data_IF_041758792163
#
_entry.id   IF_041758792163
#
_cell.length_a   1.000
_cell.length_b   1.000
_cell.length_c   1.000
_cell.angle_alpha   90.00
_cell.angle_beta   90.00
_cell.angle_gamma   90.00
#
_symmetry.space_group_name_H-M   'P 1'
#
loop_
_entity.id
_entity.type
_entity.pdbx_description
1 polymer ?
#
# COMPACT_ATOMS: atom_id res chain seq x y z
N UNK A 1 -0.83 23.56 -9.39
CA UNK A 1 -1.78 23.31 -7.47
C UNK A 1 -1.81 22.13 -7.06
N UNK A 2 -1.14 22.20 -6.17
CA UNK A 2 -0.66 21.01 -5.10
C UNK A 2 -1.84 20.85 -3.76
N UNK A 3 -3.37 20.46 -4.53
CA UNK A 3 -3.86 20.17 -3.13
C UNK A 3 -3.86 18.98 -2.68
N UNK A 4 -2.84 18.72 -1.90
CA UNK A 4 -2.32 17.98 -1.07
C UNK A 4 -3.84 17.36 0.09
N UNK A 5 -5.02 16.89 -0.50
CA UNK A 5 -6.04 16.97 0.37
C UNK A 5 -5.61 15.92 1.81
N UNK A 6 -5.17 16.61 2.91
CA UNK A 6 -4.99 15.59 4.25
C UNK A 6 -6.21 15.03 3.93
N UNK A 7 -5.96 13.43 3.95
CA UNK A 7 -7.33 12.12 4.44
C UNK A 7 -7.87 12.60 5.31
N UNK A 8 -8.80 13.25 4.93
CA UNK A 8 -10.36 13.31 6.21
C UNK A 8 -10.54 11.65 7.09
N UNK A 9 -10.17 11.46 8.07
CA UNK A 9 -10.29 10.26 8.79
C UNK A 9 -11.63 10.11 9.64
N UNK A 10 -12.13 9.18 9.82
CA UNK A 10 -13.74 9.28 10.34
C UNK A 10 -13.16 8.61 11.82
N UNK A 11 -13.32 9.34 12.91
CA UNK A 11 -13.42 8.44 14.23
C UNK A 11 -14.94 8.46 14.77
N UNK A 12 -15.46 6.91 14.96
CA UNK A 12 -16.52 6.84 15.61
C UNK A 12 -16.67 7.01 16.86
N UNK A 13 -17.27 7.50 17.32
CA UNK A 13 -17.78 8.04 18.77
C UNK A 13 -19.00 7.22 19.29
N UNK A 14 -18.91 6.94 20.76
CA UNK A 14 -20.62 6.79 21.21
C UNK A 14 -21.85 7.25 20.56
N UNK A 15 -23.19 6.45 20.91
CA UNK A 15 -24.43 7.32 20.23
C UNK A 15 -24.44 7.54 18.57
N UNK A 16 -23.37 6.79 17.98
CA UNK A 16 -23.34 7.04 16.41
C UNK A 16 -22.86 8.57 15.92
N UNK A 17 -22.25 9.38 16.52
CA UNK A 17 -21.58 10.60 16.33
C UNK A 17 -20.14 10.00 15.98
N UNK A 18 -19.91 10.90 14.40
CA UNK A 18 -18.71 10.75 13.77
C UNK A 18 -18.09 11.94 13.83
N UNK A 19 -16.48 11.54 14.12
CA UNK A 19 -15.86 12.67 14.52
C UNK A 19 -14.98 13.09 13.03
N UNK A 20 -14.75 14.09 11.81
CA UNK A 20 -13.74 14.03 11.39
C UNK A 20 -12.40 14.68 11.88
N UNK A 21 -11.47 13.79 11.46
CA UNK A 21 -9.83 14.08 12.10
C UNK A 21 -9.35 14.28 10.74
N UNK A 22 -8.96 16.12 10.54
CA UNK A 22 -7.60 16.11 9.80
C UNK A 22 -6.33 16.78 10.35
N UNK A 23 -6.37 16.39 11.48
CA UNK A 23 -4.85 16.97 12.16
C UNK A 23 -4.97 15.64 13.18
N UNK A 24 -3.63 16.15 14.18
CA UNK A 24 -3.72 15.19 15.68
C UNK A 24 -2.70 16.51 16.53
N UNK A 25 -2.52 17.59 16.20
CA UNK A 25 -2.41 18.33 17.14
C UNK A 25 -3.27 19.12 17.52
N UNK A 26 -3.53 19.05 19.55
CA UNK A 26 -4.56 19.60 20.40
C UNK A 26 -5.62 20.90 19.58
N UNK A 27 -5.26 21.42 18.47
CA UNK A 27 -6.19 22.68 18.10
C UNK A 27 -6.89 21.96 17.05
N UNK A 28 -6.26 21.18 16.13
CA UNK A 28 -7.06 20.33 14.98
C UNK A 28 -8.25 19.60 15.71
N UNK A 29 -7.47 18.95 16.67
CA UNK A 29 -8.73 18.16 17.25
C UNK A 29 -9.89 18.42 18.27
N UNK A 30 -9.49 19.84 18.27
CA UNK A 30 -10.49 20.82 19.29
C UNK A 30 -11.39 21.31 18.00
N UNK A 31 -10.78 21.77 16.70
CA UNK A 31 -11.48 21.71 15.42
C UNK A 31 -12.49 20.77 15.22
N UNK A 32 -11.83 19.43 15.02
CA UNK A 32 -12.74 18.25 14.93
C UNK A 32 -13.72 17.94 15.38
N UNK A 33 -13.36 18.41 17.08
CA UNK A 33 -14.90 18.26 18.10
C UNK A 33 -16.09 18.69 17.92
N UNK A 34 -15.85 20.17 16.97
CA UNK A 34 -16.83 20.88 16.62
C UNK A 34 -17.43 20.76 15.45
N UNK A 35 -16.78 20.03 14.81
CA UNK A 35 -17.39 19.22 13.47
C UNK A 35 -17.77 17.95 13.21
N UNK A 36 -18.07 17.58 14.62
CA UNK A 36 -18.93 15.72 14.63
C UNK A 36 -20.09 16.51 14.30
N UNK A 37 -20.20 15.23 12.97
CA UNK A 37 -21.56 14.86 12.80
C UNK A 37 -22.59 14.44 14.16
N UNK A 38 -23.67 14.78 14.84
CA UNK A 38 -23.93 13.86 15.41
C UNK A 38 -25.29 13.10 14.95
N UNK A 39 -25.60 12.16 15.81
CA UNK A 39 -27.09 11.74 15.78
C UNK A 39 -28.48 12.37 16.53
N UNK A 40 -29.07 11.59 16.97
CA UNK A 40 -30.51 12.22 17.62
C UNK A 40 -30.01 12.86 19.33
N UNK A 41 -29.01 11.97 19.76
CA UNK A 41 -28.65 12.81 20.62
C UNK A 41 -27.36 14.25 21.47
N UNK A 42 -27.66 14.93 22.22
CA UNK A 42 -26.77 15.87 22.20
C UNK A 42 -25.68 15.91 23.02
N UNK A 43 -23.92 15.68 22.43
CA UNK A 43 -22.66 15.44 23.18
C UNK A 43 -22.27 16.63 23.50
N UNK A 44 -21.72 16.98 24.65
CA UNK A 44 -20.82 17.88 24.63
C UNK A 44 -19.68 18.34 24.39
N UNK A 45 -19.59 18.97 24.25
CA UNK A 45 -17.61 19.47 23.42
C UNK A 45 -16.74 18.85 24.31
N UNK A 46 -16.88 19.05 25.67
CA UNK A 46 -15.49 18.34 26.53
C UNK A 46 -15.63 16.74 26.27
N UNK A 47 -17.03 16.76 26.67
CA UNK A 47 -17.22 14.99 26.05
C UNK A 47 -16.56 14.39 25.04
N UNK A 48 -16.82 14.89 23.67
CA UNK A 48 -16.42 14.65 22.62
C UNK A 48 -14.76 14.46 22.62
N UNK A 49 -14.25 15.80 22.98
CA UNK A 49 -12.42 15.66 22.95
C UNK A 49 -12.08 14.65 23.73
N UNK A 50 -12.92 14.07 25.28
CA UNK A 50 -12.01 12.57 25.84
C UNK A 50 -12.53 11.75 25.19
N UNK A 51 -13.65 11.55 24.73
CA UNK A 51 -14.09 10.43 23.62
C UNK A 51 -12.77 10.24 22.85
N UNK A 52 -12.52 11.75 21.81
CA UNK A 52 -11.25 11.52 21.09
C UNK A 52 -10.23 10.94 21.63
N UNK A 53 -9.73 11.30 22.75
CA UNK A 53 -8.55 11.04 23.60
C UNK A 53 -8.46 9.68 23.40
N UNK A 54 -9.44 9.15 24.33
CA UNK A 54 -9.81 7.40 24.17
C UNK A 54 -9.74 6.70 23.27
N UNK A 55 -10.32 7.28 22.01
CA UNK A 55 -9.76 6.52 21.23
C UNK A 55 -8.94 6.50 20.63
N UNK A 56 -7.95 7.70 20.45
CA UNK A 56 -6.40 7.36 20.04
C UNK A 56 -5.77 6.99 21.14
N UNK A 57 -5.96 6.12 22.35
CA UNK A 57 -5.00 5.14 23.25
C UNK A 57 -4.61 6.22 24.29
N UNK A 58 -5.35 7.33 24.51
CA UNK A 58 -5.13 8.31 25.81
C UNK A 58 -5.85 7.83 26.71
N UNK A 59 -5.07 7.95 27.92
CA UNK A 59 -6.08 7.64 29.29
C UNK A 59 -6.36 8.86 30.25
N UNK A 60 -7.10 9.52 30.42
CA UNK A 60 -7.16 10.78 31.47
C UNK A 60 -7.63 11.93 31.02
N UNK A 61 -8.38 11.58 29.24
CA UNK A 61 -9.06 12.71 28.77
C UNK A 61 -7.96 13.63 28.04
N UNK A 62 -8.60 14.66 27.74
CA UNK A 62 -7.99 15.40 26.60
C UNK A 62 -6.64 16.23 27.18
N UNK A 63 -6.76 16.65 28.11
CA UNK A 63 -5.75 17.68 28.92
C UNK A 63 -4.64 16.36 29.27
N UNK A 64 -4.49 15.24 29.39
CA UNK A 64 -3.66 14.21 29.36
C UNK A 64 -3.36 13.76 27.77
N UNK A 65 -4.04 13.94 26.78
CA UNK A 65 -3.84 14.18 25.29
C UNK A 65 -2.70 15.18 25.61
N UNK A 66 -2.84 16.34 25.46
CA UNK A 66 -2.48 17.97 25.44
C UNK A 66 -0.74 17.39 26.06
N UNK A 67 -0.82 17.09 26.43
CA UNK A 67 0.36 16.88 27.61
C UNK A 67 1.14 15.80 27.33
N UNK A 68 0.92 14.56 26.43
CA UNK A 68 1.46 13.41 25.90
C UNK A 68 1.65 13.98 24.35
N UNK A 69 0.76 14.66 23.48
CA UNK A 69 1.53 15.48 22.56
C UNK A 69 2.81 16.19 22.49
N UNK A 70 2.86 17.09 23.28
CA UNK A 70 3.47 17.83 23.49
C UNK A 70 5.41 17.35 24.09
N UNK A 71 4.67 16.34 24.64
CA UNK A 71 5.85 15.59 25.81
C UNK A 71 7.05 14.48 25.09
N UNK A 72 5.83 13.97 24.26
CA UNK A 72 6.29 12.55 23.43
C UNK A 72 5.68 12.61 22.12
N UNK A 73 5.27 13.05 21.44
CA UNK A 73 4.79 13.03 20.16
C UNK A 73 4.96 13.84 19.22
N UNK A 74 5.30 15.46 19.68
CA UNK A 74 5.51 16.18 19.31
C UNK A 74 7.27 15.94 18.77
N UNK A 75 8.11 15.54 20.14
CA UNK A 75 9.56 15.43 19.72
C UNK A 75 9.90 14.28 19.17
N UNK A 76 9.09 13.23 18.89
CA UNK A 76 9.26 11.88 18.13
C UNK A 76 9.18 12.89 16.59
N UNK A 77 8.11 12.80 16.46
CA UNK A 77 8.14 13.88 15.27
C UNK A 77 8.73 14.32 14.55
N UNK A 78 9.46 15.88 15.28
CA UNK A 78 10.76 16.59 15.13
C UNK A 78 11.96 15.78 14.92
N UNK A 79 12.33 14.50 16.21
CA UNK A 79 13.33 13.94 16.00
C UNK A 79 13.26 12.55 14.25
N UNK A 80 12.07 12.06 13.75
CA UNK A 80 12.34 11.59 12.96
C UNK A 80 11.84 12.92 11.43
N UNK A 81 12.23 13.97 11.26
CA UNK A 81 11.62 15.14 10.22
C UNK A 81 10.25 14.45 9.85
N UNK A 82 9.31 14.31 10.44
CA UNK A 82 8.20 14.24 10.21
C UNK A 82 7.44 15.45 10.17
N UNK A 83 7.56 16.46 9.11
CA UNK A 83 7.09 17.41 9.58
C UNK A 83 5.50 17.57 8.62
N UNK A 84 5.24 16.81 7.69
CA UNK A 84 3.76 17.10 7.04
C UNK A 84 3.65 15.73 7.10
N UNK A 85 2.23 15.64 6.66
CA UNK A 85 1.44 14.51 6.30
C UNK A 85 1.76 14.02 4.87
N UNK A 86 2.07 12.88 4.50
CA UNK A 86 1.97 12.20 3.41
C UNK A 86 1.15 11.26 3.10
N UNK A 87 0.14 10.93 2.29
CA UNK A 87 -0.46 9.76 1.90
C UNK A 87 0.85 8.71 1.36
N UNK A 88 1.21 7.81 2.05
CA UNK A 88 2.09 6.89 1.99
C UNK A 88 1.81 5.33 0.80
N UNK A 89 0.67 5.31 0.89
CA UNK A 89 -0.07 4.12 0.15
C UNK A 89 -0.91 4.61 -1.23
N UNK A 90 -0.77 5.86 -1.48
CA UNK A 90 -0.83 6.49 -2.62
C UNK A 90 0.28 6.61 -3.70
N UNK A 91 0.46 6.02 -5.05
CA UNK A 91 1.95 6.42 -5.74
C UNK A 91 1.74 8.13 -6.78
N UNK A 92 2.75 8.47 -6.77
CA UNK A 92 3.14 9.89 -7.14
C UNK A 92 3.51 9.87 -8.20
N UNK A 93 3.63 8.64 -8.70
CA UNK A 93 3.54 8.52 -10.80
C UNK A 93 3.75 7.25 -10.78
N UNK A 94 2.09 7.05 -10.96
CA UNK A 94 1.80 5.90 -11.58
C UNK A 94 2.15 5.44 -12.74
N UNK A 95 3.11 4.39 -12.19
CA UNK A 95 3.74 3.61 -14.09
C UNK A 95 2.41 3.33 -15.04
N UNK A 96 2.27 2.99 -16.45
CA UNK A 96 1.18 2.84 -17.14
C UNK A 96 0.81 1.28 -16.74
N UNK A 97 1.76 0.81 -15.88
CA UNK A 97 1.55 -0.91 -15.64
C UNK A 97 1.06 -0.82 -14.11
N UNK A 98 -0.75 -0.91 -13.86
CA UNK A 98 -1.29 -1.47 -12.48
C UNK A 98 -0.97 -2.59 -11.93
N UNK A 99 0.54 -3.59 -11.91
CA UNK A 99 0.67 -4.89 -11.62
C UNK A 99 0.83 -4.73 -10.02
N UNK A 100 0.60 -3.82 -9.39
CA UNK A 100 0.22 -3.05 -8.06
C UNK A 100 -0.77 -2.76 -7.43
N UNK A 101 -2.03 -3.03 -6.92
CA UNK A 101 -2.75 -2.36 -6.01
C UNK A 101 -2.76 -1.60 -4.98
N UNK A 102 -2.38 -0.30 -4.88
CA UNK A 102 -2.15 0.67 -4.08
C UNK A 102 -2.76 -0.40 -2.93
N UNK A 103 -2.07 -0.67 -1.34
CA UNK A 103 -2.69 -1.38 -0.20
C UNK A 103 -3.88 -0.12 0.18
N UNK A 104 -5.12 -0.03 0.87
CA UNK A 104 -5.97 0.11 1.15
C UNK A 104 -5.84 0.42 2.90
N UNK A 105 -5.78 1.78 3.53
CA UNK A 105 -4.98 2.32 5.13
C UNK A 105 -5.98 0.93 5.64
N UNK A 106 -6.91 0.32 5.60
CA UNK A 106 -7.48 -0.82 5.99
C UNK A 106 -7.04 -1.81 6.13
N UNK A 107 -6.26 -2.73 4.75
CA UNK A 107 -5.38 -3.50 4.82
C UNK A 107 -4.17 -3.52 5.54
N UNK A 108 -3.35 -1.81 5.65
CA UNK A 108 -2.10 -1.97 6.07
C UNK A 108 -2.69 -2.16 7.77
N UNK A 109 -3.79 -1.89 8.33
CA UNK A 109 -4.04 -1.85 9.52
C UNK A 109 -4.23 -2.91 9.95
N UNK A 110 -5.22 -3.37 9.46
CA UNK A 110 -5.49 -5.44 9.75
C UNK A 110 -4.08 -6.53 9.59
N UNK A 111 -2.84 -5.85 8.88
CA UNK A 111 -1.57 -6.33 8.96
C UNK A 111 -0.50 -5.67 10.35
N UNK A 112 -1.06 -4.85 10.68
CA UNK A 112 -0.35 -4.02 11.57
C UNK A 112 -0.72 -4.59 13.14
N UNK A 113 -1.75 -4.61 13.10
CA UNK A 113 -2.59 -4.61 14.75
C UNK A 113 -3.32 -6.03 14.70
N UNK A 114 -3.92 -6.63 13.28
CA UNK A 114 -4.66 -8.00 13.37
C UNK A 114 -3.87 -8.95 12.93
N UNK A 115 -2.91 -9.34 12.87
CA UNK A 115 -2.02 -10.10 12.53
C UNK A 115 -1.54 -11.01 13.48
N UNK A 116 -2.07 -12.26 13.20
CA UNK A 116 -1.44 -13.55 14.31
C UNK A 116 0.05 -13.55 14.02
N UNK A 117 0.42 -13.54 13.05
CA UNK A 117 2.52 -13.81 13.34
C UNK A 117 3.11 -12.33 14.00
N UNK A 118 4.57 -12.33 13.60
CA UNK A 118 5.13 -11.55 14.08
C UNK A 118 4.81 -10.11 13.85
N UNK A 119 4.69 -8.89 14.72
CA UNK A 119 4.80 -7.83 14.15
C UNK A 119 5.49 -7.39 12.78
N UNK A 120 5.00 -6.83 11.49
CA UNK A 120 5.71 -6.23 10.40
C UNK A 120 6.45 -4.73 11.03
N UNK A 121 7.94 -5.09 10.71
CA UNK A 121 8.72 -3.99 10.89
C UNK A 121 8.95 -3.05 9.83
N UNK A 122 8.43 -3.11 8.46
CA UNK A 122 8.73 -2.46 7.75
C UNK A 122 7.72 -2.93 6.68
N UNK A 123 7.16 -1.50 6.38
CA UNK A 123 5.87 -1.92 4.88
C UNK A 123 6.21 -0.98 4.18
N UNK A 124 6.81 -1.55 2.85
CA UNK A 124 6.63 -1.29 1.23
C UNK A 124 5.51 -1.27 1.15
N UNK A 125 5.61 0.32 0.78
CA UNK A 125 4.22 1.04 0.39
C UNK A 125 4.75 1.19 -1.53
N UNK A 126 5.77 1.31 -1.68
CA UNK A 126 6.09 1.93 -3.21
C UNK A 126 5.92 3.04 -3.19
N UNK A 127 5.55 3.92 -2.24
CA UNK A 127 5.61 5.00 -2.26
C UNK A 127 7.10 5.93 -2.80
N UNK A 128 7.12 6.83 -3.60
CA UNK A 128 8.47 7.48 -3.97
C UNK A 128 9.51 6.48 -4.60
N UNK A 129 8.95 4.85 -5.02
CA UNK A 129 9.97 4.30 -5.80
C UNK A 129 9.58 4.09 -6.89
N UNK A 130 11.23 4.22 -7.71
CA UNK A 130 11.51 4.36 -9.09
C UNK A 130 11.03 2.88 -9.41
N UNK A 131 9.94 3.00 -10.28
CA UNK A 131 8.78 2.03 -11.14
C UNK A 131 10.02 2.27 -12.37
N UNK A 132 10.54 3.25 -13.29
CA UNK A 132 11.36 3.10 -14.09
C UNK A 132 12.15 1.86 -14.42
N UNK A 133 13.28 1.94 -13.54
CA UNK A 133 14.00 0.89 -13.13
C UNK A 133 13.98 -0.60 -13.39
N UNK A 134 12.81 -1.24 -12.33
CA UNK A 134 12.92 -2.64 -11.72
C UNK A 134 11.27 -2.61 -13.00
N UNK A 135 11.37 -3.08 -13.98
CA UNK A 135 10.40 -4.03 -14.54
C UNK A 135 9.61 -3.34 -15.99
N UNK A 136 10.29 -2.26 -16.53
CA UNK A 136 9.97 -1.70 -17.38
C UNK A 136 10.05 -2.47 -18.94
N UNK A 137 10.89 -3.64 -18.41
CA UNK A 137 11.71 -4.69 -19.37
C UNK A 137 10.89 -5.90 -19.62
N UNK A 138 9.08 -6.21 -19.11
CA UNK A 138 8.69 -7.29 -19.26
C UNK A 138 7.01 -6.63 -19.53
N UNK A 139 6.88 -5.96 -20.20
CA UNK A 139 5.78 -5.62 -20.42
C UNK A 139 5.24 -5.02 -21.76
N UNK A 140 6.25 -4.32 -22.43
CA UNK A 140 5.72 -3.98 -24.10
C UNK A 140 6.61 -5.39 -24.62
N UNK A 141 8.18 -5.83 -24.07
CA UNK A 141 8.70 -6.89 -24.55
C UNK A 141 7.93 -8.00 -24.49
N UNK A 142 7.60 -8.28 -23.00
CA UNK A 142 6.57 -9.41 -23.19
C UNK A 142 5.25 -9.50 -23.85
N UNK A 143 4.34 -8.32 -24.57
CA UNK A 143 3.77 -8.10 -25.13
C UNK A 143 3.57 -8.46 -26.65
N UNK A 144 4.87 -8.17 -26.70
CA UNK A 144 5.87 -8.28 -28.05
C UNK A 144 5.87 -9.63 -28.19
N UNK A 145 6.90 -10.39 -27.09
CA UNK A 145 7.09 -11.39 -27.19
C UNK A 145 6.04 -12.75 -27.16
N UNK A 146 4.81 -12.19 -26.32
CA UNK A 146 3.56 -12.77 -26.63
C UNK A 146 2.61 -13.45 -27.52
N UNK A 147 2.52 -11.85 -28.70
CA UNK A 147 2.29 -11.40 -29.35
C UNK A 147 2.98 -12.17 -31.05
N UNK A 148 4.50 -12.52 -30.70
CA UNK A 148 5.29 -13.02 -31.24
C UNK A 148 4.73 -14.92 -30.95
N UNK A 149 4.45 -15.57 -29.99
CA UNK A 149 4.09 -16.70 -29.59
C UNK A 149 3.25 -16.54 -28.91
N UNK A 150 2.15 -17.57 -29.79
CA UNK A 150 0.83 -17.73 -29.07
C UNK A 150 0.74 -19.02 -27.95
N UNK A 151 2.32 -20.00 -28.22
CA UNK A 151 2.28 -21.00 -27.27
C UNK A 151 2.67 -20.40 -26.13
N UNK A 152 3.49 -19.20 -25.79
CA UNK A 152 4.06 -18.51 -24.94
C UNK A 152 2.78 -17.79 -24.09
N UNK A 153 2.23 -17.46 -24.65
CA UNK A 153 0.47 -16.32 -24.20
C UNK A 153 -0.30 -17.08 -23.74
N UNK A 154 -0.50 -18.48 -24.65
CA UNK A 154 -1.20 -19.31 -23.41
C UNK A 154 -0.59 -20.27 -22.41
N UNK A 155 0.10 -20.44 -22.03
CA UNK A 155 1.00 -20.55 -20.66
C UNK A 155 0.98 -19.52 -19.60
N UNK A 156 1.15 -18.29 -20.08
CA UNK A 156 1.30 -17.11 -19.46
C UNK A 156 0.06 -16.57 -19.00
N UNK A 157 -1.00 -16.43 -19.77
CA UNK A 157 -2.43 -16.28 -19.52
C UNK A 157 -3.12 -17.14 -18.81
N UNK A 158 -2.91 -18.78 -19.22
CA UNK A 158 -3.38 -19.62 -18.66
C UNK A 158 -2.99 -20.37 -17.07
N UNK A 159 -1.88 -18.79 -16.62
CA UNK A 159 -1.01 -19.41 -15.78
C UNK A 159 -0.17 -20.69 -14.98
N UNK A 160 0.23 -21.24 -15.99
CA UNK A 160 0.12 -22.56 -16.59
C UNK A 160 1.65 -22.73 -15.77
N UNK A 161 2.61 -22.12 -15.68
CA UNK A 161 3.43 -21.82 -15.24
C UNK A 161 3.31 -21.94 -13.41
N UNK A 162 2.84 -20.99 -13.41
CA UNK A 162 2.53 -21.01 -11.55
C UNK A 162 1.71 -21.96 -10.78
N UNK A 163 0.88 -22.90 -12.13
CA UNK A 163 0.35 -24.01 -11.41
C UNK A 163 1.30 -24.91 -10.90
N UNK A 164 1.70 -24.97 -12.44
CA UNK A 164 3.35 -26.48 -12.35
C UNK A 164 4.19 -25.92 -11.01
N UNK A 165 4.40 -24.67 -10.73
CA UNK A 165 5.62 -24.11 -9.62
C UNK A 165 4.99 -24.62 -8.47
N UNK A 166 3.46 -25.11 -8.22
CA UNK A 166 3.15 -25.00 -6.80
C UNK A 166 2.29 -26.16 -6.60
N UNK A 167 1.88 -26.65 -7.57
CA UNK A 167 1.48 -28.39 -7.75
C UNK A 167 2.54 -29.15 -8.68
N UNK A 168 3.36 -30.05 -7.64
CA UNK A 168 4.20 -31.41 -8.49
C UNK A 168 3.80 -32.10 -9.32
N UNK A 169 2.26 -32.50 -9.07
CA UNK A 169 1.32 -33.25 -10.34
C UNK A 169 0.37 -32.61 -11.13
N UNK A 170 0.66 -31.33 -11.33
CA UNK A 170 0.26 -30.36 -12.38
C UNK A 170 0.46 -31.14 -14.08
N UNK A 171 -0.67 -32.20 -14.24
CA UNK A 171 -0.88 -32.78 -15.69
C UNK A 171 -0.84 -32.12 -16.70
N UNK A 172 0.36 -31.50 -17.91
CA UNK A 172 0.83 -30.72 -18.78
C UNK A 172 0.32 -31.85 -20.35
N UNK A 173 0.23 -32.70 -19.86
CA UNK A 173 -0.29 -34.01 -21.28
C UNK A 173 -1.02 -33.06 -22.47
N UNK A 174 -2.38 -32.78 -21.40
CA UNK A 174 -3.24 -31.83 -22.38
C UNK A 174 -3.01 -30.46 -23.51
N UNK A 175 -2.05 -30.36 -23.03
CA UNK A 175 -1.19 -29.08 -23.73
C UNK A 175 -0.75 -29.54 -24.81
N UNK A 176 -0.29 -28.87 -25.92
CA UNK A 176 0.57 -28.66 -27.40
C UNK A 176 1.89 -29.09 -26.78
N UNK A 177 2.63 -29.99 -27.61
CA UNK A 177 3.87 -30.66 -27.43
C UNK A 177 5.11 -29.34 -27.37
N UNK A 178 4.54 -28.37 -27.88
CA UNK A 178 5.41 -27.36 -27.88
C UNK A 178 5.32 -26.56 -26.43
N UNK A 179 3.79 -26.26 -25.53
CA UNK A 179 3.84 -25.95 -24.35
C UNK A 179 4.35 -27.07 -23.95
N UNK A 180 4.37 -28.19 -23.75
CA UNK A 180 5.01 -28.77 -22.71
C UNK A 180 5.78 -28.66 -22.51
N UNK A 181 7.05 -28.63 -23.36
CA UNK A 181 8.70 -28.49 -24.02
C UNK A 181 8.88 -27.12 -23.08
N UNK A 182 8.29 -25.76 -23.52
CA UNK A 182 8.48 -24.48 -22.66
C UNK A 182 8.09 -24.06 -21.68
N UNK A 183 7.15 -25.27 -20.73
CA UNK A 183 7.17 -25.40 -19.34
C UNK A 183 8.13 -25.89 -19.26
N UNK A 184 9.03 -26.90 -19.66
CA UNK A 184 9.64 -27.70 -19.17
C UNK A 184 11.56 -26.92 -18.85
N UNK A 185 11.28 -26.19 -19.68
CA UNK A 185 12.27 -25.34 -19.40
C UNK A 185 12.74 -24.52 -18.81
N UNK A 186 11.70 -24.32 -17.46
CA UNK A 186 12.05 -23.55 -16.26
C UNK A 186 11.40 -22.32 -16.75
N UNK A 187 10.78 -21.83 -16.51
CA UNK A 187 10.00 -20.40 -16.92
C UNK A 187 10.42 -19.84 -15.55
N UNK A 188 11.40 -20.17 -14.61
CA UNK A 188 12.15 -19.39 -13.41
C UNK A 188 13.54 -19.29 -13.81
N UNK A 189 14.15 -19.75 -14.68
CA UNK A 189 15.26 -19.86 -14.74
C UNK A 189 16.06 -19.89 -16.52
N UNK A 190 16.34 -18.58 -16.49
CA UNK A 190 16.82 -17.25 -17.93
C UNK A 190 16.14 -17.15 -18.79
N UNK A 191 15.50 -15.84 -18.51
CA UNK A 191 15.63 -14.76 -19.54
C UNK A 191 17.04 -14.30 -19.15
N UNK A 192 17.54 -15.25 -20.02
CA UNK A 192 18.76 -14.72 -20.18
C UNK A 192 19.14 -14.55 -21.29
N UNK A 193 18.84 -13.40 -21.87
CA UNK A 193 18.65 -12.82 -23.27
C UNK A 193 20.03 -12.94 -23.88
N UNK A 194 20.53 -13.60 -25.01
CA UNK A 194 22.18 -13.10 -25.36
C UNK A 194 22.45 -11.60 -25.81
N UNK A 195 23.32 -11.26 -25.02
CA UNK A 195 23.96 -9.74 -24.96
C UNK A 195 24.62 -9.93 -26.11
N UNK A 196 23.57 -9.91 -27.15
CA UNK A 196 24.54 -9.37 -28.53
C UNK A 196 25.50 -8.71 -28.13
N UNK A 197 26.77 -8.48 -28.30
CA UNK A 197 27.82 -7.80 -28.28
C UNK A 197 27.71 -6.61 -29.00
N UNK A 198 27.32 -5.55 -27.87
CA UNK A 198 27.69 -4.31 -28.36
C UNK A 198 28.50 -3.42 -27.86
N UNK A 199 29.78 -4.25 -28.32
CA UNK A 199 31.34 -3.66 -27.67
C UNK A 199 31.84 -2.77 -28.96
N UNK A 200 30.56 -1.99 -29.73
CA UNK A 200 30.58 -0.96 -30.89
C UNK A 200 29.73 -0.37 -31.30
N UNK A 201 29.78 0.80 -30.60
CA UNK A 201 29.85 2.40 -31.00
C UNK A 201 29.66 3.60 -29.79
N UNK A 202 30.07 4.33 -30.21
CA UNK A 202 32.03 5.13 -29.50
C UNK A 202 31.42 6.45 -28.79
N UNK A 203 32.16 6.96 -28.20
CA UNK A 203 32.52 7.85 -26.58
C UNK A 203 31.13 8.66 -26.92
#
# INVERSE_FOLDING_TARGET
MTNNSIPTTYIPLEKFHIVPLTGLSPAELKISAKRTSRDREKITHTTKLNAIAKRLGITGGFAAYEKEYNGSLLPFMVKHNLRKRKNLLKHTKDGDYNLYFPFSHQQVSERLFFFEGPTPKKLFTGHDFDFSGPISWHSQDLYDALNEDSDWSDIILGNYHIKRAIDDNFDISHLSDRQQYLLKLDVTTEITVRLLDQTGLPN
#
